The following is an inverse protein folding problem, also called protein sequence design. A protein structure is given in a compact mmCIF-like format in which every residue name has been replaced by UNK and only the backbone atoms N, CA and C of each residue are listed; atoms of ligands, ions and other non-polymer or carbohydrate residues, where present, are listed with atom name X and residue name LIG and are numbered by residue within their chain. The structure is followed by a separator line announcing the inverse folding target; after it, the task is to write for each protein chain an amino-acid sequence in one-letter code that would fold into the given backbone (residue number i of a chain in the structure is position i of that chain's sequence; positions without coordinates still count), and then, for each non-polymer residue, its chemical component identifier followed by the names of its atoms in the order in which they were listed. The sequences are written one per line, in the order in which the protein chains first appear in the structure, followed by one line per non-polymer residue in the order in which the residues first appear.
data_IF_201523870415
#
_entry.id   IF_201523870415
#
_cell.length_a   1.000
_cell.length_b   1.000
_cell.length_c   1.000
_cell.angle_alpha   90.00
_cell.angle_beta   90.00
_cell.angle_gamma   90.00
#
_symmetry.space_group_name_H-M   'P 1'
#
loop_
_entity.id
_entity.type
_entity.pdbx_description
1 polymer ?
#
# COMPACT_ATOMS: atom_id res chain seq x y z
N UNK A 1 12.09 -12.72 -7.35
CA UNK A 1 11.11 -12.34 -6.27
C UNK A 1 9.98 -13.56 -6.29
N UNK A 2 9.81 -14.56 -6.88
CA UNK A 2 8.87 -15.74 -6.50
C UNK A 2 9.44 -16.61 -5.26
N UNK A 3 10.47 -16.72 -4.79
CA UNK A 3 11.25 -17.30 -3.91
C UNK A 3 10.41 -16.65 -2.72
N UNK A 4 10.56 -15.89 -2.39
CA UNK A 4 9.69 -15.15 -1.29
C UNK A 4 8.59 -15.61 -1.07
N UNK A 5 7.35 -15.41 -1.86
CA UNK A 5 6.50 -15.30 -2.51
C UNK A 5 5.52 -17.00 -2.43
N UNK A 6 6.78 -17.70 -3.11
CA UNK A 6 6.48 -19.42 -2.62
C UNK A 6 6.91 -19.93 -1.76
N UNK A 7 7.99 -19.39 -0.63
CA UNK A 7 7.99 -19.42 0.74
C UNK A 7 6.87 -19.46 1.60
N UNK A 8 6.07 -17.86 1.63
CA UNK A 8 5.05 -17.70 1.99
C UNK A 8 3.61 -19.01 1.81
N UNK A 9 3.50 -19.39 0.90
CA UNK A 9 2.63 -20.55 0.45
C UNK A 9 3.17 -21.52 0.48
N UNK A 10 4.19 -22.00 1.08
CA UNK A 10 4.79 -23.13 1.40
C UNK A 10 4.89 -23.26 3.45
N UNK A 11 4.40 -22.19 3.75
CA UNK A 11 4.77 -21.77 5.31
C UNK A 11 3.28 -21.99 5.99
N UNK A 12 2.32 -22.40 5.09
CA UNK A 12 0.80 -22.06 5.19
C UNK A 12 0.28 -23.88 5.30
N UNK A 13 -1.01 -24.09 6.15
CA UNK A 13 -1.95 -24.83 6.12
C UNK A 13 -2.28 -24.59 4.82
N UNK A 14 -3.60 -26.09 4.57
CA UNK A 14 -4.66 -25.81 3.97
C UNK A 14 -5.67 -24.68 3.98
N UNK A 15 -5.58 -24.50 4.76
CA UNK A 15 -6.93 -23.15 5.69
C UNK A 15 -6.09 -22.11 5.54
N UNK A 16 -4.85 -21.98 5.22
CA UNK A 16 -4.27 -20.46 5.26
C UNK A 16 -4.05 -19.69 6.44
N UNK A 17 -3.65 -20.99 7.56
CA UNK A 17 -2.38 -20.90 8.70
C UNK A 17 -1.50 -20.93 8.91
N UNK A 18 -0.51 -20.60 9.18
CA UNK A 18 0.71 -20.61 10.06
C UNK A 18 0.85 -22.19 10.49
N UNK A 19 1.62 -22.69 9.55
CA UNK A 19 2.17 -24.01 10.12
C UNK A 19 2.78 -24.00 11.33
N UNK A 20 3.33 -23.20 11.79
CA UNK A 20 3.70 -23.18 13.37
C UNK A 20 4.35 -22.05 13.53
N UNK A 21 4.09 -21.55 14.90
CA UNK A 21 4.86 -19.92 15.37
C UNK A 21 6.32 -19.55 14.91
N UNK A 22 7.04 -20.95 14.63
CA UNK A 22 8.14 -20.84 14.46
C UNK A 22 8.59 -20.07 13.08
N UNK A 23 7.69 -20.63 12.33
CA UNK A 23 7.84 -20.57 10.63
C UNK A 23 7.33 -18.96 10.42
N UNK A 24 6.25 -18.82 11.08
CA UNK A 24 5.47 -17.29 11.05
C UNK A 24 6.62 -16.42 11.43
N UNK A 25 7.56 -16.57 12.77
CA UNK A 25 8.36 -15.80 13.10
C UNK A 25 9.52 -15.53 12.21
N UNK A 26 10.10 -16.59 11.26
CA UNK A 26 11.00 -16.77 9.57
C UNK A 26 10.69 -15.55 8.78
N UNK A 27 9.78 -16.12 8.48
CA UNK A 27 8.93 -16.00 7.09
C UNK A 27 8.68 -13.82 7.75
N UNK A 28 8.62 -13.66 8.68
CA UNK A 28 8.13 -12.61 9.05
C UNK A 28 9.62 -11.12 9.30
N UNK A 29 11.45 -12.15 9.70
CA UNK A 29 12.30 -11.61 9.77
C UNK A 29 12.87 -12.01 8.00
N UNK A 30 12.54 -12.76 7.51
CA UNK A 30 12.90 -12.44 5.95
C UNK A 30 11.88 -11.60 5.15
N UNK A 31 10.84 -11.31 5.67
CA UNK A 31 10.28 -9.95 4.69
C UNK A 31 10.42 -8.62 5.56
N UNK A 32 11.09 -8.57 6.64
CA UNK A 32 12.31 -7.09 7.45
C UNK A 32 13.20 -7.42 6.66
N UNK A 33 13.82 -8.11 6.10
CA UNK A 33 15.37 -8.39 5.37
C UNK A 33 15.08 -7.89 3.48
N UNK A 34 14.06 -8.17 3.18
CA UNK A 34 13.63 -7.63 2.19
C UNK A 34 13.16 -6.21 1.78
N UNK A 35 12.26 -6.13 2.86
CA UNK A 35 11.72 -4.17 3.17
C UNK A 35 13.46 -3.49 3.31
N UNK A 36 14.16 -4.01 3.79
CA UNK A 36 15.13 -3.14 4.45
C UNK A 36 16.16 -3.01 3.34
N UNK A 37 16.28 -4.10 2.10
CA UNK A 37 17.50 -4.29 1.16
C UNK A 37 16.11 -3.42 -0.08
N UNK A 38 14.95 -3.09 -0.31
CA UNK A 38 14.19 -2.51 -0.82
C UNK A 38 14.26 -0.75 -0.70
N UNK A 39 14.09 -0.59 0.96
CA UNK A 39 14.48 0.77 0.97
C UNK A 39 16.11 1.33 0.85
N UNK A 40 16.88 0.39 0.58
CA UNK A 40 18.26 1.11 0.03
C UNK A 40 18.44 0.93 -1.32
N UNK A 41 17.51 0.15 -2.38
CA UNK A 41 17.51 0.65 -3.57
C UNK A 41 16.77 1.21 -4.13
N UNK A 42 15.82 1.80 -3.34
CA UNK A 42 15.06 3.24 -3.96
C UNK A 42 15.89 4.72 -3.01
N UNK A 43 16.74 4.03 -1.81
CA UNK A 43 17.98 5.05 -0.88
C UNK A 43 16.89 6.29 -0.61
N UNK A 44 17.62 7.34 -0.12
CA UNK A 44 16.66 8.43 0.31
C UNK A 44 15.62 9.19 -0.40
N UNK A 45 14.38 9.74 1.20
CA UNK A 45 13.21 10.18 0.09
C UNK A 45 12.29 8.96 0.29
N UNK A 46 12.87 7.68 0.50
CA UNK A 46 11.58 6.38 0.42
C UNK A 46 11.42 6.07 2.20
N UNK A 47 10.13 5.50 2.78
CA UNK A 47 10.10 4.86 3.38
C UNK A 47 9.19 3.49 2.99
N UNK A 48 9.95 2.36 3.41
CA UNK A 48 9.46 0.94 3.25
C UNK A 48 9.06 0.41 4.49
N UNK A 49 7.08 0.19 4.27
CA UNK A 49 6.75 -0.65 5.41
C UNK A 49 6.58 -1.99 5.26
N UNK A 50 7.13 -2.77 6.14
CA UNK A 50 6.29 -4.17 6.35
C UNK A 50 4.89 -4.62 7.68
N UNK A 51 4.26 -5.13 7.06
CA UNK A 51 3.34 -5.47 8.10
C UNK A 51 3.08 -6.93 7.57
N UNK A 52 3.23 -7.70 9.19
CA UNK A 52 3.25 -9.44 8.97
C UNK A 52 2.00 -9.82 8.83
N UNK A 53 1.92 -11.49 8.69
CA UNK A 53 0.54 -11.62 8.58
C UNK A 53 0.71 -12.17 10.21
N UNK A 54 1.33 -12.72 10.89
CA UNK A 54 1.51 -12.65 12.39
C UNK A 54 0.74 -11.59 13.39
N UNK A 55 -0.14 -12.56 14.20
CA UNK A 55 -1.06 -11.44 15.11
C UNK A 55 -0.29 -10.95 15.69
N UNK A 56 -0.40 -9.36 15.98
CA UNK A 56 0.48 -8.65 17.47
C UNK A 56 1.32 -8.42 17.30
N UNK A 57 2.08 -8.49 15.91
CA UNK A 57 3.94 -7.99 15.52
C UNK A 57 3.44 -6.67 14.69
N UNK A 58 3.91 -6.16 15.36
CA UNK A 58 3.83 -4.72 14.93
C UNK A 58 3.91 -3.99 13.42
N UNK A 59 3.84 -3.35 13.04
CA UNK A 59 4.31 -2.98 11.19
C UNK A 59 5.87 -2.20 11.90
N UNK A 60 7.10 -2.55 10.77
CA UNK A 60 7.92 -2.18 10.82
C UNK A 60 8.14 -1.23 9.57
N UNK A 61 9.23 0.00 9.90
CA UNK A 61 9.80 0.85 8.67
C UNK A 61 10.70 1.07 8.57
N UNK A 62 11.21 0.79 7.46
CA UNK A 62 12.72 1.11 6.39
C UNK A 62 13.28 1.93 5.83
N UNK A 63 13.87 2.86 6.24
CA UNK A 63 14.03 4.04 5.11
C UNK A 63 15.92 3.87 5.15
N UNK A 64 16.29 4.39 4.30
CA UNK A 64 18.03 5.00 3.68
C UNK A 64 18.22 5.26 3.75
N UNK A 65 19.26 5.88 4.24
CA UNK A 65 19.82 7.94 4.19
C UNK A 65 21.24 7.41 3.39
N UNK A 66 20.98 6.58 2.49
CA UNK A 66 22.34 6.49 1.40
C UNK A 66 21.57 7.05 0.21
N UNK A 67 22.10 7.18 -1.10
CA UNK A 67 21.81 7.26 -2.20
C UNK A 67 20.63 6.38 -3.17
N UNK A 68 20.01 6.14 -3.66
CA UNK A 68 19.11 4.96 -4.29
C UNK A 68 20.21 4.12 -5.29
N UNK A 69 20.38 2.81 -4.43
CA UNK A 69 20.88 1.71 -5.03
C UNK A 69 20.37 1.28 -6.62
N UNK A 70 19.20 1.29 -6.97
CA UNK A 70 18.62 1.46 -7.71
C UNK A 70 18.10 2.88 -8.79
N UNK A 71 18.69 3.62 -9.11
CA UNK A 71 17.86 5.15 -9.29
C UNK A 71 16.94 4.91 -10.19
N UNK A 72 16.71 3.92 -11.08
CA UNK A 72 16.00 3.72 -12.30
C UNK A 72 13.87 3.77 -11.51
N UNK A 73 14.50 2.38 -10.31
CA UNK A 73 13.53 2.19 -9.38
C UNK A 73 13.12 3.69 -8.54
N UNK A 74 14.22 4.11 -8.10
CA UNK A 74 13.49 5.36 -7.23
C UNK A 74 12.63 6.81 -8.25
N UNK A 75 13.49 6.82 -9.61
CA UNK A 75 12.57 7.49 -10.56
C UNK A 75 11.45 7.12 -10.71
N UNK A 76 11.15 5.76 -11.08
CA UNK A 76 9.88 5.30 -11.31
C UNK A 76 8.54 5.52 -10.10
N UNK A 77 9.23 5.39 -9.08
CA UNK A 77 8.39 5.45 -8.06
C UNK A 77 8.17 6.61 -7.31
N UNK A 78 8.88 7.80 -7.38
CA UNK A 78 8.85 9.27 -7.73
C UNK A 78 7.75 9.58 -8.47
N UNK A 79 8.04 9.26 -10.41
CA UNK A 79 6.80 9.65 -10.81
C UNK A 79 4.90 9.28 -10.78
N UNK A 80 5.10 7.83 -10.43
CA UNK A 80 3.78 7.34 -9.60
C UNK A 80 3.44 7.98 -8.45
N UNK A 81 4.48 8.89 -7.37
CA UNK A 81 3.97 9.50 -6.36
C UNK A 81 3.17 10.69 -6.60
N UNK A 82 4.15 11.26 -7.97
CA UNK A 82 3.96 12.62 -8.61
C UNK A 82 2.25 13.02 -9.16
N UNK A 83 2.26 11.25 -9.80
CA UNK A 83 0.99 11.54 -10.53
C UNK A 83 -0.07 11.80 -9.25
N UNK A 84 0.12 10.73 -8.26
CA UNK A 84 -0.56 10.35 -7.30
C UNK A 84 -1.75 11.79 -7.09
N UNK A 85 -0.39 12.85 -6.82
CA UNK A 85 -0.59 13.93 -5.75
C UNK A 85 -1.26 14.75 -6.79
N UNK A 86 -0.45 14.91 -7.83
CA UNK A 86 -1.71 15.63 -9.34
C UNK A 86 -2.92 15.13 -9.45
N UNK A 87 -3.19 13.95 -9.11
CA UNK A 87 -4.88 13.57 -9.16
C UNK A 87 -5.15 14.33 -7.99
N UNK A 88 -4.71 14.18 -6.93
CA UNK A 88 -5.30 14.51 -5.52
C UNK A 88 -5.64 15.62 -5.37
N UNK A 89 -4.95 16.73 -6.02
CA UNK A 89 -5.11 18.55 -6.15
C UNK A 89 -6.18 18.40 -7.29
N UNK A 90 -5.75 17.77 -7.90
CA UNK A 90 -7.16 17.84 -9.09
C UNK A 90 -8.86 17.52 -8.66
N UNK A 91 -8.17 16.23 -8.01
CA UNK A 91 -9.88 15.96 -7.30
C UNK A 91 -10.46 16.96 -6.35
N UNK A 92 -9.21 17.13 -5.32
CA UNK A 92 -9.67 18.48 -4.61
C UNK A 92 -10.12 19.77 -5.22
N UNK A 93 -9.43 20.27 -6.04
CA UNK A 93 -10.26 21.66 -6.91
C UNK A 93 -11.12 21.33 -7.70
N UNK A 94 -11.83 20.13 -7.97
CA UNK A 94 -13.28 20.10 -8.24
C UNK A 94 -14.18 19.59 -7.21
N UNK A 95 -13.75 19.20 -6.30
CA UNK A 95 -14.83 18.86 -4.88
C UNK A 95 -15.27 20.27 -4.34
N UNK A 96 -14.41 21.48 -4.85
CA UNK A 96 -14.69 22.68 -4.38
C UNK A 96 -15.77 23.39 -5.30
N UNK A 97 -15.84 23.52 -6.56
CA UNK A 97 -16.77 23.53 -7.52
C UNK A 97 -18.39 22.91 -7.22
N UNK A 98 -19.14 24.86 -7.21
CA UNK A 98 -20.52 23.79 -6.60
C UNK A 98 -20.97 23.59 -8.31
N UNK A 99 -21.89 22.38 -7.46
CA UNK A 99 -22.46 21.20 -7.95
C UNK A 99 -21.59 20.10 -8.33
N UNK A 100 -20.86 20.29 -8.35
CA UNK A 100 -19.76 19.08 -8.15
C UNK A 100 -19.67 17.86 -7.29
N UNK A 101 -19.66 16.86 -7.11
CA UNK A 101 -19.61 16.44 -5.56
C UNK A 101 -19.46 14.74 -6.79
N UNK A 102 -19.23 13.93 -5.31
CA UNK A 102 -19.62 12.31 -5.05
C UNK A 102 -20.52 11.80 -5.61
N UNK A 103 -21.29 10.67 -6.24
CA UNK A 103 -22.80 10.08 -5.83
C UNK A 103 -22.28 9.02 -6.53
N UNK A 104 -23.48 8.13 -5.60
CA UNK A 104 -23.22 6.24 -6.27
C UNK A 104 -24.42 6.44 -7.20
N UNK A 105 -24.13 5.23 -8.28
CA UNK A 105 -24.60 5.21 -9.64
C UNK A 105 -24.88 3.84 -9.24
N UNK A 106 -26.64 3.44 -9.42
CA UNK A 106 -26.87 2.24 -10.15
C UNK A 106 -27.09 1.67 -11.42
N UNK A 107 -26.05 1.77 -12.04
CA UNK A 107 -26.18 0.90 -13.64
C UNK A 107 -27.44 0.08 -13.96
N UNK A 108 -27.67 -0.44 -13.38
CA UNK A 108 -28.74 -1.60 -13.46
C UNK A 108 -30.10 -0.96 -13.69
N UNK A 109 -30.37 -0.08 -12.39
CA UNK A 109 -31.67 0.79 -12.53
C UNK A 109 -31.51 2.18 -13.04
N UNK A 110 -30.56 2.55 -13.15
CA UNK A 110 -30.05 4.05 -13.58
C UNK A 110 -30.45 4.77 -12.33
N UNK A 111 -30.20 4.73 -11.02
CA UNK A 111 -30.53 4.97 -10.18
C UNK A 111 -29.15 6.10 -9.22
N UNK A 112 -29.58 7.49 -9.52
CA UNK A 112 -28.30 7.94 -8.54
C UNK A 112 -28.53 8.44 -7.04
N UNK A 113 -27.56 8.27 -6.68
CA UNK A 113 -27.79 8.44 -5.04
C UNK A 113 -26.84 9.56 -4.53
N UNK A 114 -27.30 11.00 -4.65
CA UNK A 114 -26.78 11.92 -3.91
C UNK A 114 -26.44 12.08 -3.06
N UNK A 115 -25.11 12.44 -2.17
CA UNK A 115 -24.82 12.70 -0.54
C UNK A 115 -26.18 14.02 -0.21
N UNK A 116 -26.93 13.68 0.72
CA UNK A 116 -28.00 14.45 1.27
C UNK A 116 -27.04 15.73 1.83
N UNK A 117 -27.55 17.56 1.60
CA UNK A 117 -26.86 18.27 1.90
C UNK A 117 -27.07 18.66 3.56
N UNK A 118 -26.14 18.31 4.43
CA UNK A 118 -25.82 18.54 5.64
C UNK A 118 -26.63 20.18 6.10
N UNK A 119 -28.27 19.12 7.18
CA UNK A 119 -29.13 20.40 7.66
C UNK A 119 -30.80 20.27 7.25
N UNK A 120 -31.17 19.06 6.76
CA UNK A 120 -32.19 18.75 6.41
C UNK A 120 -32.83 17.30 7.29
N UNK A 121 -32.99 17.62 8.45
CA UNK A 121 -33.70 17.02 9.44
C UNK A 121 -35.21 17.40 9.90
#
# INVERSE_FOLDING_TARGET
MTDWEDSYYQSLTPEWAWKSPAVAADFTAAGNGVAERLADELGQGFEVEFQSYELGVPVRVFASRSPAGSPLAADTFRRIAAAADAERVRLLALSQEPGVGYYAYAPLSGTEFRPNPPGLD
#
